data_IF_888145398503
#
_entry.id   IF_888145398503
#
_cell.length_a   1.000
_cell.length_b   1.000
_cell.length_c   1.000
_cell.angle_alpha   90.00
_cell.angle_beta   90.00
_cell.angle_gamma   90.00
#
_symmetry.space_group_name_H-M   'P 1'
#
loop_
_entity.id
_entity.type
_entity.pdbx_description
1 polymer ?
#
# COMPACT_ATOMS: atom_id res chain seq x y z
N UNK A 1 61.33 1.96 -23.19
CA UNK A 1 62.45 2.20 -22.59
C UNK A 1 62.79 2.90 -21.26
N UNK A 2 63.52 2.23 -20.68
CA UNK A 2 63.94 2.52 -18.86
C UNK A 2 62.64 2.08 -17.40
N UNK A 3 62.73 1.19 -17.32
CA UNK A 3 62.72 0.66 -15.68
C UNK A 3 63.43 1.76 -14.92
N UNK A 4 62.99 1.80 -13.47
CA UNK A 4 63.83 1.57 -12.46
C UNK A 4 62.46 0.95 -11.20
N UNK A 5 62.46 -0.12 -10.58
CA UNK A 5 63.01 -1.02 -10.24
C UNK A 5 63.84 -0.57 -8.90
N UNK A 6 64.24 -1.36 -7.69
CA UNK A 6 63.96 -1.26 -6.28
C UNK A 6 64.01 0.31 -5.05
N UNK A 7 63.24 -0.29 -4.30
CA UNK A 7 64.04 -0.05 -2.83
C UNK A 7 63.00 -0.84 -1.98
N UNK A 8 63.20 -1.47 -1.56
CA UNK A 8 63.02 -2.23 -0.60
C UNK A 8 63.70 -1.96 0.93
N UNK A 9 62.88 -1.44 1.68
CA UNK A 9 63.66 -1.59 3.30
C UNK A 9 62.54 -1.79 4.64
N UNK A 10 62.51 -2.66 4.90
CA UNK A 10 61.93 -3.45 5.87
C UNK A 10 62.19 -2.45 7.28
N UNK A 11 60.87 -1.87 8.19
CA UNK A 11 61.72 -1.96 9.35
C UNK A 11 60.43 -2.57 10.09
N UNK A 12 61.09 -4.21 10.69
CA UNK A 12 60.04 -4.38 12.13
C UNK A 12 60.15 -3.84 13.28
N UNK A 13 59.10 -3.34 13.70
CA UNK A 13 59.36 -2.60 14.97
C UNK A 13 58.35 -3.55 15.86
N UNK A 14 58.19 -4.60 16.78
CA UNK A 14 57.83 -4.88 17.87
C UNK A 14 57.59 -4.11 18.98
N UNK A 15 56.05 -3.96 19.64
CA UNK A 15 55.32 -3.42 20.78
C UNK A 15 54.55 -4.14 20.74
N UNK A 16 54.90 -4.87 22.25
CA UNK A 16 54.39 -5.31 23.26
C UNK A 16 52.61 -5.40 23.63
N UNK A 17 51.67 -5.93 23.74
CA UNK A 17 51.01 -6.91 24.85
C UNK A 17 50.17 -5.43 25.65
N UNK A 18 49.08 -5.00 25.31
CA UNK A 18 48.03 -4.31 26.23
C UNK A 18 47.06 -5.25 26.46
N UNK A 19 46.75 -5.84 27.42
CA UNK A 19 45.56 -6.41 27.70
C UNK A 19 45.06 -5.56 28.82
N UNK A 20 43.98 -4.94 28.37
CA UNK A 20 42.90 -4.55 28.76
C UNK A 20 41.71 -5.18 28.71
N UNK A 21 41.07 -5.57 30.25
CA UNK A 21 39.58 -6.26 30.31
C UNK A 21 38.39 -4.82 29.69
N UNK A 22 37.91 -4.71 29.04
CA UNK A 22 37.32 -4.41 28.92
C UNK A 22 35.92 -4.66 28.91
N UNK A 23 35.18 -4.75 30.08
CA UNK A 23 33.82 -4.90 30.63
C UNK A 23 32.50 -5.20 29.77
N UNK A 24 31.95 -6.40 29.43
CA UNK A 24 31.43 -6.44 28.24
C UNK A 24 29.70 -5.85 28.91
N UNK A 25 29.65 -4.68 28.65
CA UNK A 25 28.32 -3.83 28.39
C UNK A 25 27.60 -4.47 27.19
N UNK A 26 26.61 -5.75 26.96
CA UNK A 26 26.17 -6.11 26.17
C UNK A 26 24.86 -5.33 26.28
N UNK A 27 25.19 -4.12 25.50
CA UNK A 27 24.27 -3.45 24.58
C UNK A 27 22.90 -4.45 24.35
N UNK A 28 21.60 -5.01 24.89
CA UNK A 28 20.74 -5.76 24.63
C UNK A 28 19.79 -5.00 23.22
N UNK A 29 20.33 -4.84 21.93
CA UNK A 29 19.61 -4.53 20.70
C UNK A 29 18.48 -5.16 21.25
N UNK A 30 17.17 -4.71 21.84
CA UNK A 30 16.00 -4.63 21.58
C UNK A 30 15.72 -5.24 20.22
N UNK A 31 15.68 -6.07 19.55
CA UNK A 31 15.11 -6.20 18.20
C UNK A 31 13.50 -6.36 18.92
N UNK A 32 12.79 -5.38 18.63
CA UNK A 32 11.77 -5.46 18.59
C UNK A 32 11.07 -5.90 17.21
N UNK A 33 11.01 -7.05 17.35
CA UNK A 33 9.97 -7.92 16.92
C UNK A 33 8.77 -7.09 16.35
N UNK A 34 8.59 -6.20 15.22
CA UNK A 34 7.54 -5.56 14.50
C UNK A 34 6.95 -6.80 14.23
N UNK A 35 5.55 -7.18 15.11
CA UNK A 35 4.76 -8.27 15.14
C UNK A 35 4.48 -7.52 13.56
N UNK A 36 4.46 -8.29 12.65
CA UNK A 36 3.42 -7.87 11.65
C UNK A 36 2.06 -8.47 12.05
N UNK A 37 1.48 -7.11 12.18
CA UNK A 37 0.11 -7.40 12.92
C UNK A 37 -0.62 -7.45 11.08
N UNK A 38 -1.45 -8.66 11.22
CA UNK A 38 -1.92 -8.83 9.63
C UNK A 38 -2.83 -8.01 9.58
N UNK A 39 -3.25 -7.31 8.98
CA UNK A 39 -4.37 -6.06 9.11
C UNK A 39 -5.44 -6.62 8.45
N UNK A 40 -6.45 -7.06 9.33
CA UNK A 40 -7.64 -7.08 8.92
C UNK A 40 -8.08 -6.38 7.95
N UNK A 41 -8.44 -6.87 5.93
CA UNK A 41 -8.87 -6.13 5.46
C UNK A 41 -10.44 -5.44 5.59
N UNK A 42 -11.04 -6.23 6.08
CA UNK A 42 -12.69 -5.64 6.49
C UNK A 42 -12.79 -5.06 7.69
N UNK A 43 -11.71 -4.66 8.46
CA UNK A 43 -11.77 -3.93 9.86
C UNK A 43 -11.02 -2.56 9.08
N UNK A 44 -10.05 -2.78 8.21
CA UNK A 44 -9.23 -1.10 7.69
C UNK A 44 -10.39 -0.36 7.11
N UNK A 45 -10.22 0.34 7.33
CA UNK A 45 -11.34 1.97 6.74
C UNK A 45 -10.31 2.86 5.84
N UNK A 46 -9.28 2.49 5.59
CA UNK A 46 -8.17 3.06 4.90
C UNK A 46 -7.99 4.36 5.54
N UNK A 47 -7.87 5.84 4.35
CA UNK A 47 -7.28 7.20 4.93
C UNK A 47 -8.13 7.81 3.96
N UNK A 48 -8.96 8.94 4.37
CA UNK A 48 -9.78 9.39 3.28
C UNK A 48 -11.01 9.93 4.65
N UNK A 49 -11.77 10.19 3.59
CA UNK A 49 -12.86 11.52 4.27
C UNK A 49 -13.98 10.54 5.26
N UNK A 50 -13.91 9.05 4.61
CA UNK A 50 -15.13 8.04 4.82
C UNK A 50 -14.37 7.48 6.44
N UNK A 51 -15.09 7.52 7.36
CA UNK A 51 -15.08 6.90 8.79
C UNK A 51 -16.01 5.57 8.82
N UNK A 52 -17.01 5.53 8.07
CA UNK A 52 -17.96 4.47 8.06
C UNK A 52 -18.98 4.62 7.28
N UNK A 53 -19.65 3.01 6.96
CA UNK A 53 -20.50 3.73 5.81
C UNK A 53 -21.96 2.34 6.08
N UNK A 54 -22.89 3.12 6.14
CA UNK A 54 -23.87 1.84 6.58
C UNK A 54 -24.79 1.42 5.23
N UNK A 55 -24.71 0.35 5.09
CA UNK A 55 -25.36 -0.31 3.64
C UNK A 55 -26.16 -1.05 4.27
N UNK A 56 -27.66 -0.54 4.22
CA UNK A 56 -29.05 -1.65 3.80
C UNK A 56 -28.95 -2.76 3.42
N UNK A 57 -29.56 -3.54 3.38
CA UNK A 57 -29.37 -5.32 3.13
C UNK A 57 -30.13 -5.52 2.24
N UNK A 58 -30.77 -4.09 1.17
CA UNK A 58 -31.00 -4.47 0.03
C UNK A 58 -30.51 -3.30 -0.83
N UNK A 59 -29.94 -3.70 -2.23
CA UNK A 59 -29.14 -2.53 -3.06
C UNK A 59 -30.54 -1.82 -3.43
N UNK A 60 -29.91 -0.41 -3.43
CA UNK A 60 -30.74 0.38 -4.01
C UNK A 60 -30.47 0.47 -5.81
N UNK A 61 -31.27 0.30 -6.29
CA UNK A 61 -30.93 -0.18 -7.73
C UNK A 61 -30.73 1.03 -8.52
N UNK A 62 -31.32 2.31 -8.20
CA UNK A 62 -31.01 3.21 -8.57
C UNK A 62 -29.82 3.88 -8.88
N UNK A 63 -29.37 3.93 -7.13
CA UNK A 63 -28.21 4.33 -6.71
C UNK A 63 -27.24 3.44 -7.78
N UNK A 64 -26.88 2.49 -7.46
CA UNK A 64 -26.40 1.29 -8.57
C UNK A 64 -26.22 1.77 -9.89
N UNK A 65 -27.26 2.24 -10.66
CA UNK A 65 -26.75 2.32 -12.25
C UNK A 65 -26.72 3.91 -12.24
N UNK A 66 -27.14 4.81 -11.05
CA UNK A 66 -26.31 5.83 -11.49
C UNK A 66 -24.63 5.49 -10.99
N UNK A 67 -24.28 4.86 -10.25
CA UNK A 67 -22.89 4.52 -10.16
C UNK A 67 -22.24 3.70 -10.66
N UNK A 68 -23.02 2.96 -11.92
CA UNK A 68 -22.42 2.25 -12.97
C UNK A 68 -22.14 3.03 -13.97
N UNK A 69 -22.88 4.13 -14.38
CA UNK A 69 -22.57 5.39 -15.12
C UNK A 69 -20.95 6.22 -15.17
N UNK A 70 -21.22 6.14 -13.69
CA UNK A 70 -19.92 6.66 -13.20
C UNK A 70 -18.55 6.48 -12.98
N UNK A 71 -19.05 5.08 -13.03
CA UNK A 71 -17.91 4.15 -13.35
C UNK A 71 -17.57 3.83 -14.89
N UNK A 72 -18.62 3.19 -15.69
CA UNK A 72 -18.46 3.37 -17.04
C UNK A 72 -17.47 4.90 -17.70
N UNK A 73 -17.79 6.02 -17.23
CA UNK A 73 -17.40 7.25 -17.95
C UNK A 73 -15.87 7.24 -17.16
N UNK A 74 -15.45 7.02 -15.74
CA UNK A 74 -14.24 7.44 -14.90
C UNK A 74 -12.77 6.37 -14.78
N UNK A 75 -13.79 5.12 -14.43
CA UNK A 75 -13.03 3.66 -14.33
C UNK A 75 -12.30 2.70 -15.53
N UNK A 76 -13.50 2.60 -16.43
CA UNK A 76 -13.03 1.80 -17.09
C UNK A 76 -11.72 1.68 -17.92
N UNK A 77 -11.28 2.80 -18.18
CA UNK A 77 -9.92 2.92 -18.52
C UNK A 77 -8.76 2.16 -17.67
N UNK A 78 -8.75 2.27 -16.99
CA UNK A 78 -8.03 1.46 -16.01
C UNK A 78 -8.40 0.24 -15.12
N UNK A 79 -9.63 0.27 -15.33
CA UNK A 79 -10.71 -1.20 -14.38
C UNK A 79 -11.71 -1.77 -15.07
N UNK A 80 -11.39 -3.29 -15.43
CA UNK A 80 -12.40 -4.17 -16.10
C UNK A 80 -13.26 -4.58 -14.71
N UNK A 81 -14.54 -4.57 -14.53
CA UNK A 81 -15.60 -5.04 -13.99
C UNK A 81 -15.36 -6.57 -13.26
N UNK A 82 -14.80 -7.77 -14.04
CA UNK A 82 -14.52 -9.06 -13.48
C UNK A 82 -13.00 -9.74 -13.25
N UNK A 83 -12.10 -8.86 -14.43
CA UNK A 83 -10.79 -9.54 -14.45
C UNK A 83 -9.64 -8.23 -14.27
N UNK A 84 -8.54 -8.43 -14.46
CA UNK A 84 -7.05 -7.96 -13.83
C UNK A 84 -7.17 -6.80 -15.36
N UNK A 85 -6.79 -5.82 -15.12
CA UNK A 85 -6.55 -4.92 -16.66
C UNK A 85 -4.97 -4.08 -15.89
N UNK A 86 -5.15 -2.92 -15.81
CA UNK A 86 -4.26 -1.78 -15.68
C UNK A 86 -4.27 -1.73 -13.89
N UNK A 87 -5.40 -2.03 -13.17
CA UNK A 87 -6.02 -1.73 -11.78
C UNK A 87 -6.62 -3.16 -12.01
N UNK A 88 -6.97 -3.55 -10.32
CA UNK A 88 -7.88 -4.64 -9.77
C UNK A 88 -8.99 -4.92 -10.36
N UNK A 89 -9.75 -5.51 -10.60
CA UNK A 89 -11.18 -5.60 -10.55
C UNK A 89 -12.13 -5.22 -9.52
N UNK A 90 -13.11 -4.99 -9.26
CA UNK A 90 -14.12 -4.60 -8.49
C UNK A 90 -14.99 -5.57 -8.06
N UNK A 91 -15.23 -6.28 -9.08
CA UNK A 91 -16.21 -7.57 -8.38
C UNK A 91 -15.79 -8.70 -7.35
N UNK A 92 -16.98 -8.88 -6.44
CA UNK A 92 -16.41 -9.01 -5.25
C UNK A 92 -15.51 -8.04 -4.48
N UNK A 93 -15.71 -7.16 -4.17
CA UNK A 93 -14.92 -6.32 -3.40
C UNK A 93 -15.31 -6.15 -2.33
N UNK A 94 -16.98 -6.35 -1.63
CA UNK A 94 -17.21 -6.32 -0.86
C UNK A 94 -17.25 -6.95 0.27
N UNK A 95 -16.54 -8.50 -0.22
CA UNK A 95 -16.07 -9.70 0.34
C UNK A 95 -14.81 -9.27 0.92
N UNK A 96 -14.00 -9.05 0.61
CA UNK A 96 -12.51 -8.41 0.42
C UNK A 96 -12.00 -7.57 1.11
N UNK A 97 -12.80 -6.00 1.16
CA UNK A 97 -12.64 -4.85 1.60
C UNK A 97 -13.77 -4.04 2.73
N UNK A 98 -13.16 -3.50 3.82
CA UNK A 98 -14.35 -2.86 4.24
C UNK A 98 -14.99 -1.67 3.04
N UNK A 99 -16.42 -1.43 3.07
CA UNK A 99 -16.89 -0.38 2.60
C UNK A 99 -16.54 1.12 2.32
N UNK A 100 -16.11 1.48 3.62
CA UNK A 100 -15.34 2.62 4.13
C UNK A 100 -13.67 2.73 3.26
N UNK A 101 -12.99 1.43 2.94
CA UNK A 101 -12.23 1.47 2.50
C UNK A 101 -11.89 1.56 0.70
N UNK A 102 -13.31 0.96 0.27
CA UNK A 102 -13.45 1.32 -1.01
C UNK A 102 -13.61 2.72 -1.42
N UNK A 103 -14.33 3.46 -0.51
CA UNK A 103 -15.10 4.72 -0.71
C UNK A 103 -13.62 5.81 -0.26
N UNK A 104 -12.45 5.35 0.57
CA UNK A 104 -11.71 6.13 0.63
C UNK A 104 -10.26 5.83 -1.06
N UNK A 105 -10.38 4.73 -1.03
CA UNK A 105 -9.43 4.65 -1.84
C UNK A 105 -9.99 5.27 -3.38
N UNK A 106 -11.73 6.06 -3.70
CA UNK A 106 -11.72 6.52 -5.00
C UNK A 106 -11.24 7.73 -4.38
N UNK A 107 -12.18 8.47 -3.25
CA UNK A 107 -11.66 9.57 -3.09
C UNK A 107 -10.57 10.29 -3.18
N UNK A 108 -9.59 9.36 -2.32
CA UNK A 108 -8.27 9.90 -1.48
C UNK A 108 -7.35 8.59 -2.18
N UNK A 109 -6.82 8.36 -3.67
CA UNK A 109 -5.70 7.39 -4.05
C UNK A 109 -4.35 7.76 -3.77
N UNK A 110 -4.06 9.18 -3.41
CA UNK A 110 -2.82 9.07 -3.57
C UNK A 110 -2.67 8.88 -1.87
N UNK A 111 -2.86 9.79 -0.73
CA UNK A 111 -2.47 9.37 0.51
C UNK A 111 -3.00 7.90 0.75
N UNK A 112 -3.91 6.95 0.13
CA UNK A 112 -4.26 5.75 0.45
C UNK A 112 -3.13 4.82 0.05
N UNK A 113 -2.39 5.27 -1.26
CA UNK A 113 -0.90 4.14 -1.69
C UNK A 113 0.16 4.78 -1.16
N UNK A 114 0.42 6.02 -0.01
CA UNK A 114 1.27 6.46 0.71
C UNK A 114 1.33 6.02 2.47
N UNK A 115 0.08 6.07 2.80
CA UNK A 115 -0.09 5.52 4.27
C UNK A 115 -0.70 3.93 4.38
N UNK A 116 -1.83 3.47 3.67
CA UNK A 116 -2.39 2.45 3.72
C UNK A 116 -1.62 1.32 3.27
N UNK A 117 -1.45 -0.28 3.45
CA UNK A 117 -0.30 -1.00 3.66
C UNK A 117 -1.18 -1.43 2.85
N UNK A 118 -2.16 -2.04 2.37
CA UNK A 118 -3.45 -2.79 1.89
C UNK A 118 -3.01 -1.66 0.14
N UNK A 119 -3.33 -0.34 0.49
CA UNK A 119 -3.49 0.38 -1.11
C UNK A 119 -1.94 0.07 -1.70
N UNK A 120 -0.67 0.02 -0.65
CA UNK A 120 0.39 -0.10 -0.84
C UNK A 120 1.13 -1.51 -1.61
N UNK A 121 0.68 -1.84 -1.13
CA UNK A 121 0.53 -3.80 -1.69
C UNK A 121 -0.19 -3.85 -3.31
N UNK A 122 -1.13 -3.56 -2.92
CA UNK A 122 -2.22 -3.39 -4.24
C UNK A 122 -0.96 -1.97 -5.62
N UNK A 123 -0.71 -1.04 -4.95
CA UNK A 123 0.23 -0.42 -5.95
C UNK A 123 1.69 -1.50 -6.41
N UNK A 124 2.12 -2.03 -6.00
CA UNK A 124 3.35 -3.14 -5.86
C UNK A 124 2.71 -4.15 -6.42
N UNK A 125 1.67 -4.67 -6.57
CA UNK A 125 0.82 -6.26 -7.25
C UNK A 125 0.34 -5.22 -8.99
N UNK A 126 0.26 -4.39 -8.90
CA UNK A 126 -0.07 -3.57 -10.19
C UNK A 126 0.94 -2.55 -10.81
N UNK A 127 2.21 -2.93 -10.94
CA UNK A 127 3.68 -2.70 -11.68
C UNK A 127 4.23 -1.21 -11.24
N UNK A 128 3.41 -0.76 -10.13
CA UNK A 128 3.28 0.75 -9.60
C UNK A 128 2.57 1.78 -10.34
N UNK A 129 1.36 1.50 -11.08
CA UNK A 129 0.55 2.07 -11.63
C UNK A 129 -0.48 2.68 -11.16
N UNK A 130 -0.46 4.23 -10.58
CA UNK A 130 -0.97 4.88 -9.70
C UNK A 130 -2.44 4.61 -9.71
N UNK A 131 -3.72 4.57 -8.77
CA UNK A 131 -5.14 5.13 -9.14
C UNK A 131 -4.62 6.65 -9.54
N UNK A 132 -5.57 7.59 -10.06
CA UNK A 132 -5.43 8.40 -10.13
C UNK A 132 -6.83 9.33 -9.81
N UNK A 133 -6.87 10.29 -9.10
CA UNK A 133 -8.09 10.71 -8.42
C UNK A 133 -8.91 11.41 -9.75
N UNK A 134 -10.30 10.89 -9.46
CA UNK A 134 -11.09 11.29 -10.45
C UNK A 134 -11.86 12.48 -9.93
N UNK A 135 -11.67 12.83 -9.00
CA UNK A 135 -12.17 14.57 -8.20
C UNK A 135 -13.76 14.21 -8.20
N UNK A 136 -14.35 13.02 -7.20
CA UNK A 136 -15.94 12.66 -7.27
C UNK A 136 -15.78 12.75 -5.85
N UNK A 137 -17.54 13.28 -5.62
CA UNK A 137 -18.12 13.77 -4.48
C UNK A 137 -18.23 12.31 -3.65
N UNK A 138 -18.36 12.41 -2.36
CA UNK A 138 -18.76 11.62 -1.61
C UNK A 138 -19.98 10.83 -1.99
N UNK A 139 -21.15 11.24 -2.67
CA UNK A 139 -22.39 11.09 -2.98
C UNK A 139 -21.87 9.81 -4.60
N UNK A 140 -21.09 10.25 -5.37
CA UNK A 140 -20.56 9.56 -6.31
C UNK A 140 -19.57 8.57 -5.50
N UNK A 141 -18.78 8.83 -5.19
CA UNK A 141 -18.11 7.24 -4.71
C UNK A 141 -19.28 6.47 -3.73
N UNK A 142 -20.31 6.68 -3.30
CA UNK A 142 -21.16 6.15 -2.80
C UNK A 142 -22.03 5.29 -3.76
N UNK A 143 -22.21 5.92 -4.98
CA UNK A 143 -23.27 5.21 -5.75
C UNK A 143 -22.06 4.46 -6.52
N UNK A 144 -20.81 4.16 -6.92
CA UNK A 144 -20.25 3.60 -7.03
C UNK A 144 -20.11 2.29 -6.22
N UNK A 145 -19.85 2.29 -4.92
CA UNK A 145 -20.07 1.40 -4.24
C UNK A 145 -20.88 0.58 -3.65
N UNK A 146 -21.96 1.36 -4.05
CA UNK A 146 -23.39 0.78 -4.01
C UNK A 146 -23.72 -0.21 -5.82
N UNK A 147 -22.87 0.64 -6.86
CA UNK A 147 -22.89 -0.64 -8.00
C UNK A 147 -21.82 -1.72 -7.84
N UNK A 148 -20.98 -1.61 -7.05
CA UNK A 148 -19.94 -2.56 -6.23
C UNK A 148 -20.43 -4.05 -6.14
N UNK A 149 -21.69 -3.47 -5.06
CA UNK A 149 -23.13 -4.62 -4.87
C UNK A 149 -23.43 -5.43 -5.46
N UNK A 150 -23.10 -5.05 -6.75
CA UNK A 150 -24.34 -5.62 -7.93
C UNK A 150 -23.20 -6.76 -8.44
N UNK A 151 -21.87 -6.64 -8.35
CA UNK A 151 -21.05 -7.50 -8.79
C UNK A 151 -20.15 -8.17 -8.62
#
# INVERSE_FOLDING_TARGET
>A
MKTNKYWILIISLLFMVGCSKSDKTADKVSSTVVEDKVLDPMKNIGIGPISSVELSSNIDQVLAASGKEIYDLKCTACHKATEKFIGPAPAGIMDRRNPAWVMNMILNPDEMTLQDPIARDLLIEFNGAPMANQSLTEEEARAILEYFRTI
#
